data_IF_162566635588
#
_entry.id   IF_162566635588
#
_cell.length_a   1.000
_cell.length_b   1.000
_cell.length_c   1.000
_cell.angle_alpha   90.00
_cell.angle_beta   90.00
_cell.angle_gamma   90.00
#
_symmetry.space_group_name_H-M   'P 1'
#
loop_
_entity.id
_entity.type
_entity.pdbx_description
1 polymer ?
#
# COMPACT_ATOMS: atom_id res chain seq x y z
N UNK A 1 25.52 46.63 9.30
CA UNK A 1 24.28 46.00 9.90
C UNK A 1 23.59 45.47 8.98
N UNK A 2 23.69 44.22 9.15
CA UNK A 2 22.93 42.70 8.55
C UNK A 2 22.17 43.23 7.24
N UNK A 3 22.65 42.27 6.58
CA UNK A 3 22.53 40.41 6.11
C UNK A 3 20.82 40.50 5.96
N UNK A 4 20.16 39.77 4.98
CA UNK A 4 20.33 38.29 4.19
C UNK A 4 19.97 38.84 2.77
N UNK A 5 19.94 38.20 1.47
CA UNK A 5 19.64 38.13 0.32
C UNK A 5 18.72 36.70 0.62
N UNK A 6 17.71 37.48 -0.16
CA UNK A 6 16.14 36.06 -0.54
C UNK A 6 16.78 35.39 -1.20
N UNK A 7 16.77 33.99 -0.51
CA UNK A 7 17.32 32.47 -1.25
C UNK A 7 15.68 32.07 -1.31
N UNK A 8 15.53 32.05 -2.75
CA UNK A 8 14.21 31.46 -3.23
C UNK A 8 14.43 30.00 -3.05
N UNK A 9 14.31 29.48 -1.97
CA UNK A 9 14.75 27.79 -1.92
C UNK A 9 13.65 27.36 -2.82
N UNK A 10 13.86 26.81 -4.28
CA UNK A 10 13.07 26.12 -4.75
C UNK A 10 13.07 24.56 -3.58
N UNK A 11 11.58 24.11 -3.41
CA UNK A 11 11.50 22.59 -2.90
C UNK A 11 12.25 21.78 -3.18
N UNK A 12 13.28 21.25 -3.08
CA UNK A 12 14.18 20.35 -3.44
C UNK A 12 13.37 19.31 -4.66
N UNK A 13 13.81 19.12 -5.82
CA UNK A 13 12.74 17.94 -6.63
C UNK A 13 12.77 16.95 -6.07
N UNK A 14 11.43 16.03 -6.14
CA UNK A 14 11.19 14.65 -5.84
C UNK A 14 12.31 13.76 -5.82
N UNK A 15 12.79 13.26 -4.53
CA UNK A 15 13.95 12.36 -4.73
C UNK A 15 12.97 11.24 -5.83
N UNK A 16 13.11 10.69 -6.51
CA UNK A 16 12.86 9.44 -7.28
C UNK A 16 13.86 8.44 -6.93
N UNK A 17 12.96 8.09 -5.67
CA UNK A 17 13.93 6.57 -5.05
C UNK A 17 13.23 5.43 -6.31
N UNK A 18 14.43 4.95 -6.49
CA UNK A 18 14.34 4.03 -7.54
C UNK A 18 12.87 3.20 -7.75
N UNK A 19 12.20 3.23 -8.24
CA UNK A 19 10.70 2.71 -8.49
C UNK A 19 10.30 1.47 -8.25
N UNK A 20 10.22 1.18 -6.37
CA UNK A 20 9.70 0.45 -5.92
C UNK A 20 9.62 0.36 -4.26
N UNK A 21 9.07 1.50 -4.02
CA UNK A 21 8.96 1.30 -2.22
C UNK A 21 8.09 -0.13 -1.79
N UNK A 22 9.01 -0.72 -2.10
CA UNK A 22 8.69 -2.00 -1.38
C UNK A 22 8.40 -1.95 0.20
N UNK A 23 7.35 -1.53 0.37
CA UNK A 23 7.11 -1.16 1.65
C UNK A 23 6.38 -2.77 2.25
N UNK A 24 7.66 -3.04 3.50
CA UNK A 24 7.27 -4.41 3.91
C UNK A 24 5.78 -4.89 4.12
N UNK A 25 4.93 -5.67 3.52
CA UNK A 25 3.66 -5.66 3.46
C UNK A 25 3.72 -6.79 4.65
N UNK A 26 3.55 -6.74 6.13
CA UNK A 26 3.24 -7.36 7.42
C UNK A 26 1.68 -8.54 6.53
N UNK A 27 1.14 -7.98 6.46
CA UNK A 27 -0.37 -8.79 6.28
C UNK A 27 -1.33 -8.26 5.57
N UNK A 28 -1.97 -9.04 4.95
CA UNK A 28 -3.29 -8.76 4.45
C UNK A 28 -4.51 -8.97 5.38
N UNK A 29 -5.09 -7.70 5.67
CA UNK A 29 -6.08 -7.86 6.70
C UNK A 29 -7.86 -8.00 6.19
N UNK A 30 -8.12 -7.84 4.96
CA UNK A 30 -9.50 -7.64 4.58
C UNK A 30 -9.03 -7.28 3.17
N UNK A 31 -10.64 -7.79 2.22
CA UNK A 31 -10.81 -7.11 0.96
C UNK A 31 -12.28 -7.36 0.91
N UNK A 32 -11.83 -6.40 -0.40
CA UNK A 32 -13.34 -5.78 -0.54
C UNK A 32 -13.55 -5.45 -2.69
N UNK A 33 -14.27 -5.57 -3.09
CA UNK A 33 -15.07 -5.08 -4.19
C UNK A 33 -15.32 -3.80 -4.11
N UNK A 34 -14.57 -2.52 -4.77
CA UNK A 34 -14.98 -1.59 -4.76
C UNK A 34 -15.21 -0.93 -6.63
N UNK A 35 -16.89 -0.71 -6.95
CA UNK A 35 -16.70 -0.47 -8.49
C UNK A 35 -15.88 -1.44 -9.35
N UNK A 36 -16.42 -2.56 -8.92
CA UNK A 36 -16.07 -4.01 -9.60
C UNK A 36 -14.16 -3.88 -9.88
N UNK A 37 -13.69 -3.51 -8.92
CA UNK A 37 -12.04 -3.58 -8.76
C UNK A 37 -11.81 -4.02 -7.12
N UNK A 38 -11.03 -5.07 -7.68
CA UNK A 38 -10.47 -5.24 -6.09
C UNK A 38 -9.39 -4.74 -4.99
N UNK A 39 -9.98 -4.80 -3.94
CA UNK A 39 -9.09 -3.75 -2.90
C UNK A 39 -8.64 -4.19 -1.37
N UNK A 40 -7.21 -4.59 -1.02
CA UNK A 40 -7.23 -4.75 -0.04
C UNK A 40 -6.90 -4.23 1.03
N UNK A 41 -7.15 -4.41 2.39
CA UNK A 41 -6.19 -3.96 3.21
C UNK A 41 -4.90 -4.38 3.64
N UNK A 42 -4.05 -3.69 3.35
CA UNK A 42 -2.66 -3.89 3.93
C UNK A 42 -2.01 -3.19 4.93
N UNK A 43 -1.86 -4.07 6.12
CA UNK A 43 -0.92 -2.99 7.02
C UNK A 43 0.59 -3.67 7.04
N UNK A 44 1.40 -2.29 6.55
CA UNK A 44 2.75 -2.28 6.53
C UNK A 44 3.64 -2.03 7.72
N UNK A 45 4.57 -2.42 7.18
CA UNK A 45 5.59 -2.78 8.83
C UNK A 45 6.34 -1.53 8.18
N UNK A 46 6.90 -1.10 9.08
CA UNK A 46 8.39 -0.12 8.78
C UNK A 46 8.56 1.01 10.42
N UNK A 47 7.62 1.08 10.81
CA UNK A 47 7.74 1.91 11.99
C UNK A 47 6.77 1.44 13.25
N UNK A 48 7.37 0.90 14.45
CA UNK A 48 7.26 0.07 15.25
C UNK A 48 6.21 1.04 16.50
N UNK A 49 5.80 1.76 15.87
CA UNK A 49 5.16 2.81 17.48
C UNK A 49 3.96 3.56 16.50
N UNK A 50 2.83 2.75 15.60
CA UNK A 50 1.51 3.49 15.23
C UNK A 50 1.03 2.08 14.36
N UNK A 51 0.21 1.40 15.06
CA UNK A 51 -0.67 0.02 14.78
C UNK A 51 -2.27 1.09 14.02
N UNK A 52 -1.95 1.97 13.42
CA UNK A 52 -2.97 2.52 12.65
C UNK A 52 -2.73 2.64 11.22
N UNK A 53 -1.70 2.38 10.66
CA UNK A 53 -1.05 2.86 9.19
C UNK A 53 -1.61 1.11 8.41
N UNK A 54 -2.96 0.51 8.53
CA UNK A 54 -3.72 -0.33 7.32
C UNK A 54 -4.13 0.77 6.33
N UNK A 55 -3.85 0.20 4.91
CA UNK A 55 -3.94 1.12 3.61
C UNK A 55 -4.86 0.18 2.87
N UNK A 56 -5.80 0.77 2.72
CA UNK A 56 -6.78 -0.03 1.14
C UNK A 56 -5.87 0.64 -0.05
N UNK A 57 -5.07 -0.79 -0.44
CA UNK A 57 -4.17 -1.30 -1.89
C UNK A 57 -5.36 -1.95 -2.91
N UNK A 58 -5.29 -1.44 -4.40
CA UNK A 58 -5.85 -2.02 -5.26
C UNK A 58 -4.77 -3.46 -5.54
N UNK A 59 -5.64 -4.44 -5.95
CA UNK A 59 -4.86 -5.95 -6.05
C UNK A 59 -4.13 -5.84 -7.01
N UNK A 60 -4.56 -4.77 -7.89
CA UNK A 60 -3.12 -4.61 -9.18
C UNK A 60 -1.57 -3.87 -8.47
N UNK A 61 -1.66 -3.61 -7.06
CA UNK A 61 -0.27 -3.16 -6.22
C UNK A 61 0.43 -4.17 -5.71
N UNK A 62 -0.97 -4.92 -5.35
CA UNK A 62 -0.47 -6.29 -4.54
C UNK A 62 0.15 -7.58 -5.46
N UNK A 63 0.09 -7.45 -6.37
CA UNK A 63 0.76 -8.18 -8.02
C UNK A 63 2.12 -8.76 -7.77
N UNK A 64 2.91 -8.10 -7.20
CA UNK A 64 4.09 -8.69 -6.54
C UNK A 64 4.11 -9.41 -5.39
N UNK A 65 3.24 -9.07 -4.45
CA UNK A 65 2.82 -10.36 -3.58
C UNK A 65 1.41 -11.61 -3.12
N UNK A 66 2.10 -12.11 -4.50
CA UNK A 66 1.01 -13.19 -4.61
C UNK A 66 0.81 -14.08 -3.18
N UNK A 67 1.71 -14.43 -2.04
CA UNK A 67 1.85 -14.88 -0.86
C UNK A 67 0.92 -14.39 0.02
N UNK A 68 1.12 -12.75 0.24
CA UNK A 68 0.24 -12.36 0.79
C UNK A 68 -1.39 -12.25 0.50
N UNK A 69 -1.63 -12.35 -1.02
CA UNK A 69 -2.99 -12.67 -0.86
C UNK A 69 -3.59 -14.30 -1.31
N UNK A 70 -2.70 -15.12 -1.50
CA UNK A 70 -3.17 -16.49 -0.99
C UNK A 70 -3.22 -16.61 0.26
N UNK A 71 -2.37 -16.71 1.20
CA UNK A 71 -2.38 -16.57 2.31
C UNK A 71 -3.41 -16.33 3.35
N UNK A 72 -4.16 -14.84 2.86
CA UNK A 72 -5.36 -14.26 3.04
C UNK A 72 -6.79 -15.06 2.32
N UNK A 73 -6.49 -15.58 1.54
CA UNK A 73 -7.85 -16.17 0.85
C UNK A 73 -7.93 -17.80 1.61
N UNK A 74 -6.39 -18.10 1.86
CA UNK A 74 -6.49 -19.50 2.29
C UNK A 74 -7.78 -19.33 4.14
N UNK A 75 -7.15 -18.40 4.76
CA UNK A 75 -7.80 -18.01 5.67
C UNK A 75 -9.16 -18.11 5.59
N UNK A 76 -9.42 -16.84 4.65
CA UNK A 76 -10.72 -16.35 4.36
C UNK A 76 -10.95 -16.49 3.00
N UNK A 77 -11.64 -17.83 2.66
CA UNK A 77 -11.84 -18.12 1.38
C UNK A 77 -13.46 -17.42 0.98
N UNK A 78 -14.24 -16.65 1.83
CA UNK A 78 -15.64 -16.19 1.77
C UNK A 78 -15.55 -14.75 1.39
N UNK A 79 -13.60 -14.20 1.52
CA UNK A 79 -13.51 -13.11 1.49
C UNK A 79 -13.85 -12.84 -0.06
N UNK A 80 -13.99 -11.99 -1.03
CA UNK A 80 -13.39 -11.48 -2.32
C UNK A 80 -12.11 -11.34 -3.12
N UNK A 81 -12.17 -12.12 -3.82
CA UNK A 81 -10.84 -12.55 -4.43
C UNK A 81 -10.26 -12.47 -5.99
N UNK A 82 -9.35 -12.76 -6.53
CA UNK A 82 -9.08 -12.17 -8.05
C UNK A 82 -9.92 -13.05 -8.56
N UNK A 83 -10.16 -14.61 -8.20
CA UNK A 83 -10.83 -15.48 -8.70
C UNK A 83 -12.53 -15.46 -8.29
N UNK A 84 -13.03 -14.54 -7.41
CA UNK A 84 -14.44 -14.53 -7.00
C UNK A 84 -15.00 -13.89 -9.19
N UNK A 85 -15.10 -15.08 -9.49
CA UNK A 85 -15.87 -14.61 -10.60
C UNK A 85 -17.80 -14.46 -9.61
N UNK A 86 -17.95 -13.14 -10.33
CA UNK A 86 -19.27 -12.84 -9.89
C UNK A 86 -20.20 -14.04 -10.74
N UNK A 87 -21.18 -14.72 -9.55
CA UNK A 87 -21.84 -15.53 -9.51
C UNK A 87 -23.64 -14.56 -10.09
#
# INVERSE_FOLDING_TARGET
MSTIPNGHQEPPPPIIIEDKEEWEVSQTLDSKLKRRKLWYLVECKGFSQNPERSTWQPAETLKNFPELVKDFHYLYPDKPGPNSSGA
#
